data_IF_740330385041
#
_entry.id   IF_740330385041
#
_cell.length_a   1.000
_cell.length_b   1.000
_cell.length_c   1.000
_cell.angle_alpha   90.00
_cell.angle_beta   90.00
_cell.angle_gamma   90.00
#
_symmetry.space_group_name_H-M   'P 1'
#
loop_
_entity.id
_entity.type
_entity.pdbx_description
1 polymer ?
#
# COMPACT_ATOMS: atom_id res chain seq x y z
N UNK A 1 21.55 -5.05 21.90
CA UNK A 1 21.67 -6.33 21.07
C UNK A 1 21.25 -6.85 19.92
N UNK A 2 22.25 -5.70 19.07
CA UNK A 2 21.68 -5.93 17.32
C UNK A 2 21.65 -7.31 16.81
N UNK A 3 20.04 -7.57 16.41
CA UNK A 3 19.74 -8.62 15.46
C UNK A 3 19.73 -8.12 14.34
N UNK A 4 20.80 -8.49 13.24
CA UNK A 4 20.80 -8.42 12.54
C UNK A 4 20.96 -9.84 11.24
N UNK A 5 20.89 -10.20 10.86
CA UNK A 5 21.10 -11.64 10.40
C UNK A 5 22.79 -11.87 9.49
N UNK A 6 23.72 -12.73 10.02
CA UNK A 6 24.81 -12.61 9.08
C UNK A 6 24.81 -13.10 7.76
N UNK A 7 26.14 -12.27 7.19
CA UNK A 7 26.38 -11.60 5.88
C UNK A 7 26.36 -13.09 4.71
N UNK A 8 25.40 -13.02 3.71
CA UNK A 8 24.78 -13.88 2.47
C UNK A 8 25.87 -13.59 1.30
N UNK A 9 26.25 -14.57 0.90
CA UNK A 9 27.17 -14.69 -0.33
C UNK A 9 27.14 -14.00 -1.23
N UNK A 10 28.18 -13.01 -1.96
CA UNK A 10 28.25 -12.28 -2.72
C UNK A 10 27.90 -12.63 -4.43
N UNK A 11 27.64 -11.84 -5.56
CA UNK A 11 27.02 -12.73 -6.78
C UNK A 11 27.98 -12.26 -7.99
N UNK A 12 27.24 -12.85 -9.02
CA UNK A 12 27.49 -12.33 -10.14
C UNK A 12 28.09 -10.90 -10.93
N UNK A 13 29.13 -11.51 -11.53
CA UNK A 13 29.77 -9.85 -12.12
C UNK A 13 28.80 -8.37 -12.44
N UNK A 14 27.70 -8.52 -12.71
CA UNK A 14 27.00 -7.09 -13.07
C UNK A 14 26.19 -7.24 -11.76
N UNK A 15 26.02 -7.98 -11.01
CA UNK A 15 25.70 -7.23 -9.38
C UNK A 15 26.96 -6.91 -8.48
N UNK A 16 27.85 -7.29 -8.76
CA UNK A 16 29.23 -6.72 -8.51
C UNK A 16 29.43 -4.96 -8.98
N UNK A 17 29.08 -4.79 -10.16
CA UNK A 17 29.53 -3.79 -10.66
C UNK A 17 28.57 -2.72 -9.26
N UNK A 18 27.00 -3.47 -9.60
CA UNK A 18 26.50 -2.33 -9.32
C UNK A 18 26.60 -2.29 -7.61
N UNK A 19 27.20 -2.94 -6.92
CA UNK A 19 27.62 -2.61 -5.36
C UNK A 19 28.79 -1.57 -5.10
N UNK A 20 29.85 -1.95 -6.53
CA UNK A 20 30.57 -0.81 -6.39
C UNK A 20 30.10 0.44 -6.86
N UNK A 21 29.31 0.45 -7.49
CA UNK A 21 29.00 2.14 -8.43
C UNK A 21 28.07 2.99 -7.75
N UNK A 22 27.05 2.11 -6.70
CA UNK A 22 26.21 2.50 -5.99
C UNK A 22 26.89 3.29 -4.67
N UNK A 23 26.97 5.02 -4.53
CA UNK A 23 27.91 5.36 -3.50
C UNK A 23 26.86 6.52 -3.19
N UNK A 24 26.16 7.09 -3.55
CA UNK A 24 24.82 7.47 -2.87
C UNK A 24 23.12 6.84 -3.31
N UNK A 25 22.54 7.54 -2.41
CA UNK A 25 21.34 7.13 -2.47
C UNK A 25 20.49 7.30 -4.04
N UNK A 26 20.91 7.89 -4.65
CA UNK A 26 20.66 8.40 -5.77
C UNK A 26 21.04 7.58 -7.16
N UNK A 27 22.90 7.13 -7.10
CA UNK A 27 23.03 6.04 -7.86
C UNK A 27 21.67 4.56 -7.11
N UNK A 28 21.58 4.45 -6.10
CA UNK A 28 20.99 3.08 -5.59
C UNK A 28 19.48 3.36 -5.54
N UNK A 29 18.77 4.13 -5.89
CA UNK A 29 17.51 4.49 -6.54
C UNK A 29 17.70 4.15 -7.99
N UNK A 30 18.52 4.68 -8.79
CA UNK A 30 18.66 4.24 -10.43
C UNK A 30 18.79 2.73 -10.43
N UNK A 31 20.26 2.04 -9.93
CA UNK A 31 19.97 1.08 -10.04
C UNK A 31 18.39 -0.01 -9.37
N UNK A 32 18.01 0.32 -8.80
CA UNK A 32 16.78 -0.42 -7.97
C UNK A 32 15.75 0.13 -8.90
N UNK A 33 15.18 1.34 -10.30
CA UNK A 33 14.69 1.30 -11.10
C UNK A 33 14.41 -0.09 -11.78
N UNK A 34 16.43 -0.42 -12.66
CA UNK A 34 16.62 -1.93 -12.87
C UNK A 34 15.98 -2.80 -12.37
N UNK A 35 16.26 -2.90 -11.23
CA UNK A 35 16.04 -4.16 -10.35
C UNK A 35 14.69 -4.62 -10.20
N UNK A 36 13.83 -3.66 -10.24
CA UNK A 36 12.39 -3.36 -9.63
C UNK A 36 11.91 -4.16 -10.72
N UNK A 37 11.86 -4.42 -12.25
CA UNK A 37 11.40 -4.56 -13.14
C UNK A 37 11.67 -6.31 -13.51
N UNK A 38 13.68 -5.62 -13.27
CA UNK A 38 14.01 -7.65 -13.39
C UNK A 38 13.28 -8.21 -11.90
N UNK A 39 12.81 -7.79 -10.98
CA UNK A 39 12.60 -8.80 -10.25
C UNK A 39 13.85 -9.15 -8.84
N UNK A 40 14.94 -8.77 -9.19
CA UNK A 40 16.22 -8.79 -8.10
C UNK A 40 15.68 -8.16 -6.71
N UNK A 41 14.78 -8.63 -6.07
CA UNK A 41 14.15 -8.35 -4.80
C UNK A 41 15.49 -8.44 -3.55
N UNK A 42 15.84 -9.55 -3.80
CA UNK A 42 17.14 -9.82 -2.44
C UNK A 42 18.81 -8.93 -2.71
N UNK A 43 18.50 -8.71 -4.02
CA UNK A 43 19.60 -8.01 -4.32
C UNK A 43 19.61 -6.43 -3.52
N UNK A 44 18.41 -6.39 -3.77
CA UNK A 44 17.71 -4.70 -3.78
C UNK A 44 17.78 -4.41 -2.07
N UNK A 45 17.49 -5.87 -1.52
CA UNK A 45 17.93 -5.35 -0.18
C UNK A 45 19.09 -5.67 0.47
N UNK A 46 19.84 -6.44 0.04
CA UNK A 46 21.65 -6.42 0.42
C UNK A 46 22.06 -5.49 -0.15
N UNK A 47 21.99 -4.82 -1.00
CA UNK A 47 22.49 -3.72 -1.53
C UNK A 47 22.16 -1.91 -0.47
N UNK A 48 20.88 -2.46 -0.08
CA UNK A 48 20.24 -1.44 0.57
C UNK A 48 20.46 -1.79 2.06
N UNK A 49 21.45 -2.78 2.41
CA UNK A 49 21.30 -2.57 4.10
C UNK A 49 23.01 -3.15 3.85
N UNK A 50 23.72 -3.05 2.73
CA UNK A 50 25.53 -3.02 2.83
C UNK A 50 25.86 -1.34 2.90
N UNK A 51 24.67 -1.09 1.97
CA UNK A 51 24.85 0.87 2.04
C UNK A 51 25.01 1.67 3.08
N UNK A 52 23.65 1.46 4.15
CA UNK A 52 22.73 2.44 5.37
C UNK A 52 24.06 1.90 6.48
N UNK A 53 24.68 0.55 6.07
CA UNK A 53 26.00 0.17 7.22
C UNK A 53 27.24 1.03 6.73
N UNK A 54 27.43 1.59 5.24
CA UNK A 54 28.59 2.00 5.01
C UNK A 54 28.70 3.82 5.02
N UNK A 55 30.35 4.25 4.63
CA UNK A 55 30.01 5.64 5.09
C UNK A 55 29.98 6.35 3.67
N UNK A 56 29.07 7.13 3.87
CA UNK A 56 29.48 8.28 2.26
C UNK A 56 30.23 8.44 1.51
N UNK A 57 31.21 8.28 0.49
CA UNK A 57 32.38 7.92 0.23
C UNK A 57 32.90 9.56 -0.32
N UNK A 58 32.28 10.62 -0.28
CA UNK A 58 32.00 12.07 -0.35
C UNK A 58 32.65 12.82 0.87
N UNK A 59 31.47 12.17 2.05
CA UNK A 59 31.28 13.22 2.83
C UNK A 59 32.04 12.40 3.94
N UNK A 60 32.63 11.02 4.03
CA UNK A 60 33.14 10.19 5.54
C UNK A 60 31.67 10.06 6.30
N UNK A 61 30.65 10.59 6.14
CA UNK A 61 29.56 10.41 6.99
C UNK A 61 28.48 9.24 6.70
N UNK A 62 27.95 8.59 7.76
CA UNK A 62 26.95 7.50 8.00
C UNK A 62 26.05 7.61 6.56
N UNK A 63 25.76 6.68 5.75
CA UNK A 63 24.73 7.09 5.08
C UNK A 63 23.35 6.93 5.29
N UNK A 64 22.38 7.96 4.73
CA UNK A 64 21.41 8.28 4.88
C UNK A 64 20.12 7.96 4.05
N UNK A 65 19.29 7.09 3.85
CA UNK A 65 17.94 6.85 3.12
C UNK A 65 17.15 8.17 3.21
N UNK A 66 16.66 8.58 2.22
CA UNK A 66 15.29 9.22 2.34
C UNK A 66 14.29 8.25 1.93
N UNK A 67 12.85 9.02 2.49
CA UNK A 67 11.29 7.83 2.42
C UNK A 67 11.48 7.75 1.23
N UNK A 68 11.66 8.09 -0.29
CA UNK A 68 11.66 6.93 -1.57
C UNK A 68 12.51 5.88 -1.43
N UNK A 69 13.95 6.52 -1.17
CA UNK A 69 14.63 5.33 -1.17
C UNK A 69 14.52 4.02 -0.15
N UNK A 70 14.47 4.33 1.03
CA UNK A 70 13.81 3.30 2.15
C UNK A 70 12.29 2.66 1.75
N UNK A 71 10.94 3.19 0.90
CA UNK A 71 9.94 2.61 0.10
C UNK A 71 10.31 1.97 -0.93
N UNK A 72 11.64 1.72 -1.94
CA UNK A 72 12.09 1.07 -1.91
C UNK A 72 12.26 0.10 -1.18
N UNK A 73 13.34 -0.10 -0.55
CA UNK A 73 13.53 -1.44 0.25
C UNK A 73 12.23 -2.06 0.95
N UNK A 74 11.66 -1.26 1.14
CA UNK A 74 10.43 -1.84 1.84
C UNK A 74 9.28 -2.41 0.80
N UNK A 75 9.56 -2.10 -0.18
CA UNK A 75 8.94 -2.66 -1.41
C UNK A 75 9.43 -4.18 -1.70
N UNK A 76 10.74 -4.27 -1.89
CA UNK A 76 11.45 -5.05 -1.71
C UNK A 76 11.22 -6.22 -1.05
N UNK A 77 11.20 -6.33 0.69
CA UNK A 77 10.81 -6.72 1.40
C UNK A 77 9.57 -7.29 1.09
N UNK A 78 7.96 -6.50 0.81
CA UNK A 78 6.68 -6.97 0.40
C UNK A 78 6.98 -8.38 -0.55
N UNK A 79 7.61 -7.78 -1.73
CA UNK A 79 7.93 -9.01 -2.97
C UNK A 79 8.90 -10.03 -2.42
N UNK A 80 9.35 -10.19 -1.32
CA UNK A 80 10.49 -11.09 -1.27
C UNK A 80 9.34 -12.33 -0.33
N UNK A 81 8.50 -11.74 0.16
CA UNK A 81 7.49 -11.98 0.97
C UNK A 81 7.49 -11.91 2.44
N UNK A 82 8.09 -10.46 3.09
CA UNK A 82 8.23 -10.11 4.41
C UNK A 82 7.05 -10.14 4.91
N UNK A 83 6.82 -11.10 6.38
CA UNK A 83 5.31 -11.17 7.18
C UNK A 83 4.89 -9.84 7.45
N UNK A 84 4.20 -10.06 7.98
CA UNK A 84 3.11 -8.22 8.22
C UNK A 84 4.11 -7.34 9.11
N UNK A 85 4.66 -8.46 10.40
CA UNK A 85 5.35 -7.71 11.80
C UNK A 85 6.54 -7.60 11.25
N UNK A 86 6.68 -8.20 10.44
CA UNK A 86 8.64 -7.74 9.72
C UNK A 86 8.69 -6.05 8.88
N UNK A 87 7.11 -6.33 8.30
CA UNK A 87 7.06 -5.30 7.92
C UNK A 87 6.52 -4.01 8.36
N UNK A 88 6.18 -4.00 9.49
CA UNK A 88 5.79 -2.61 10.76
C UNK A 88 7.55 -2.46 11.30
N UNK A 89 7.67 -4.02 11.92
CA UNK A 89 9.77 -3.73 12.38
C UNK A 89 10.35 -2.77 11.46
N UNK A 90 10.21 -2.78 10.12
CA UNK A 90 10.99 -2.29 9.25
C UNK A 90 10.57 -0.46 8.86
N UNK A 91 9.26 -0.48 9.07
CA UNK A 91 8.58 0.62 8.55
C UNK A 91 9.04 1.84 10.29
N UNK A 92 8.94 1.18 11.48
CA UNK A 92 9.35 1.59 12.35
C UNK A 92 10.70 1.72 12.55
N UNK A 93 11.64 1.40 11.78
CA UNK A 93 12.85 1.66 11.52
C UNK A 93 13.43 2.90 10.35
N UNK A 94 12.49 2.92 10.09
CA UNK A 94 12.74 4.72 9.11
C UNK A 94 13.34 5.71 10.37
N UNK A 95 12.30 5.36 11.50
CA UNK A 95 13.26 6.48 13.08
C UNK A 95 14.61 6.30 13.13
N UNK A 96 15.54 5.68 12.81
CA UNK A 96 16.28 5.35 13.33
C UNK A 96 17.31 6.27 11.99
N UNK A 97 16.90 6.61 10.92
CA UNK A 97 17.47 7.25 10.10
C UNK A 97 16.56 8.79 9.72
N UNK A 98 16.26 9.48 11.40
CA UNK A 98 15.49 10.23 11.03
C UNK A 98 13.94 10.54 10.29
N UNK A 99 13.58 9.70 9.72
CA UNK A 99 12.85 9.57 8.84
C UNK A 99 11.33 9.34 9.22
N UNK A 100 10.40 9.93 9.36
CA UNK A 100 8.88 9.35 9.42
C UNK A 100 8.20 8.71 8.09
N UNK A 101 7.46 7.03 8.12
CA UNK A 101 6.70 6.48 7.31
C UNK A 101 5.55 7.51 6.58
N UNK A 102 5.03 7.64 5.52
CA UNK A 102 4.10 8.27 4.88
C UNK A 102 3.25 7.32 4.28
N UNK A 103 2.21 7.71 3.56
CA UNK A 103 1.09 7.00 3.48
C UNK A 103 1.61 6.09 2.22
N UNK A 104 2.31 6.33 1.28
CA UNK A 104 3.45 5.06 0.86
C UNK A 104 3.91 3.85 1.32
N UNK A 105 4.88 4.33 2.59
CA UNK A 105 5.40 3.10 3.28
C UNK A 105 4.41 2.34 4.00
N UNK A 106 3.29 3.35 4.96
CA UNK A 106 1.97 2.32 5.23
C UNK A 106 1.24 1.41 4.06
N UNK A 107 0.99 1.82 2.67
CA UNK A 107 0.46 1.17 2.10
C UNK A 107 1.18 -0.33 1.35
N UNK A 108 2.28 0.38 2.07
CA UNK A 108 3.26 -1.04 1.83
C UNK A 108 2.91 -1.85 2.80
N UNK A 109 2.82 -1.90 3.96
CA UNK A 109 2.33 -2.66 4.90
C UNK A 109 1.22 -3.38 5.29
N UNK A 110 0.25 -1.89 4.66
CA UNK A 110 -1.63 -3.02 4.48
C UNK A 110 -1.36 -4.00 3.33
N UNK A 111 -0.48 -3.61 2.37
CA UNK A 111 -0.54 -5.04 1.65
C UNK A 111 -0.04 -6.05 1.53
N UNK A 112 1.05 -5.81 2.82
CA UNK A 112 1.42 -7.34 3.43
C UNK A 112 0.22 -8.21 4.48
N UNK A 113 -0.66 -6.77 5.12
CA UNK A 113 -1.64 -7.54 6.03
C UNK A 113 -3.15 -8.20 4.90
N UNK A 114 -3.14 -7.32 3.70
CA UNK A 114 -3.97 -7.97 2.97
C UNK A 114 -3.59 -9.17 2.16
N UNK A 115 -2.30 -9.71 1.99
CA UNK A 115 -1.89 -10.68 1.48
C UNK A 115 -1.79 -11.66 2.92
N UNK A 116 -1.62 -11.82 3.54
CA UNK A 116 -1.98 -12.47 4.88
C UNK A 116 -3.26 -12.38 5.51
N UNK A 117 -3.98 -12.07 4.87
CA UNK A 117 -5.41 -11.80 5.66
C UNK A 117 -5.26 -11.61 6.72
N UNK A 118 -4.45 -10.75 7.30
CA UNK A 118 -4.72 -9.55 8.51
C UNK A 118 -5.49 -8.62 8.90
N UNK A 119 -6.58 -9.04 9.25
CA UNK A 119 -8.08 -8.14 9.15
C UNK A 119 -7.52 -7.28 10.67
N UNK A 120 -7.38 -7.63 11.80
CA UNK A 120 -7.63 -6.93 12.68
C UNK A 120 -6.26 -5.80 12.30
N UNK A 121 -5.15 -6.71 12.26
CA UNK A 121 -3.80 -5.78 11.75
C UNK A 121 -3.95 -4.70 10.73
N UNK A 122 -4.91 -4.52 9.50
CA UNK A 122 -5.14 -4.00 8.54
C UNK A 122 -6.33 -2.17 8.81
N UNK A 123 -6.81 -2.88 9.73
CA UNK A 123 -7.46 -1.68 10.51
C UNK A 123 -6.87 -0.78 11.31
N UNK A 124 -6.35 -1.55 12.36
CA UNK A 124 -5.13 -0.81 13.15
C UNK A 124 -4.07 0.29 12.25
N UNK A 125 -3.58 -0.51 11.47
CA UNK A 125 -3.09 0.61 10.57
C UNK A 125 -3.24 1.87 10.06
N UNK A 126 -4.61 1.50 9.65
CA UNK A 126 -5.85 2.83 9.01
C UNK A 126 -5.69 3.59 10.48
N UNK A 127 -6.40 3.12 11.23
CA UNK A 127 -6.57 3.79 12.60
C UNK A 127 -5.44 4.53 12.92
N UNK A 128 -3.78 3.88 12.74
CA UNK A 128 -2.90 4.88 13.14
C UNK A 128 -2.37 5.75 12.23
N UNK A 129 -2.75 5.47 11.26
CA UNK A 129 -2.88 6.41 10.37
C UNK A 129 -3.39 7.99 10.56
N UNK A 130 -4.22 7.77 10.84
CA UNK A 130 -5.52 8.79 10.88
C UNK A 130 -4.89 9.35 12.14
N UNK A 131 -4.71 8.63 12.75
CA UNK A 131 -4.36 9.04 14.77
C UNK A 131 -3.31 9.96 14.49
N UNK A 132 -2.28 9.69 13.77
CA UNK A 132 -1.03 10.57 13.50
C UNK A 132 -0.76 11.76 12.50
N UNK A 133 -2.29 11.92 12.19
CA UNK A 133 -2.13 12.73 10.90
C UNK A 133 -1.92 12.50 9.56
N UNK A 134 -1.76 11.26 9.49
CA UNK A 134 -1.12 11.23 7.87
C UNK A 134 -2.14 10.39 7.26
N UNK A 135 -2.68 11.25 6.00
CA UNK A 135 -4.04 10.97 5.50
C UNK A 135 -3.43 9.63 4.61
N UNK A 136 -4.63 8.68 4.82
CA UNK A 136 -5.00 7.61 4.15
C UNK A 136 -5.06 7.83 2.77
N UNK A 137 -4.82 7.57 1.34
CA UNK A 137 -5.14 7.97 -0.09
C UNK A 137 -6.15 7.06 -0.49
N UNK A 138 -6.88 6.85 -1.84
CA UNK A 138 -7.75 5.64 -2.12
C UNK A 138 -6.88 4.47 -1.98
N UNK A 139 -5.56 4.16 -2.36
CA UNK A 139 -5.50 3.16 -2.45
C UNK A 139 -5.43 2.73 -1.00
N UNK A 140 -5.18 3.08 0.21
CA UNK A 140 -4.98 2.61 1.51
C UNK A 140 -6.50 2.71 1.84
N UNK A 141 -7.09 3.02 1.85
CA UNK A 141 -9.01 2.58 1.53
C UNK A 141 -9.54 1.56 1.34
N UNK A 142 -9.04 1.54 -0.29
CA UNK A 142 -9.23 0.30 -0.85
C UNK A 142 -8.77 -1.11 -0.85
N UNK A 143 -7.26 -1.13 -0.24
CA UNK A 143 -6.89 -2.51 0.70
C UNK A 143 -7.55 -2.63 2.13
N UNK A 144 -8.15 -1.64 2.58
CA UNK A 144 -8.47 -2.23 3.96
C UNK A 144 -10.00 -2.70 3.70
N UNK A 145 -10.83 -1.74 3.01
CA UNK A 145 -12.22 -2.28 2.52
C UNK A 145 -12.40 -3.16 1.77
N UNK A 146 -11.65 -3.86 1.18
CA UNK A 146 -11.74 -5.07 0.22
C UNK A 146 -11.24 -6.46 1.58
N UNK A 147 -10.39 -6.14 2.04
CA UNK A 147 -9.91 -7.23 2.61
C UNK A 147 -11.24 -7.31 3.80
N UNK A 148 -11.84 -6.67 4.43
CA UNK A 148 -12.88 -6.06 5.57
C UNK A 148 -14.40 -7.04 4.45
N UNK A 149 -14.65 -6.71 3.39
CA UNK A 149 -15.94 -7.42 2.65
C UNK A 149 -15.38 -8.95 2.40
N UNK A 150 -14.12 -8.85 2.20
CA UNK A 150 -13.98 -10.79 1.77
C UNK A 150 -14.02 -11.49 2.90
N UNK A 151 -13.71 -10.79 4.16
CA UNK A 151 -13.74 -11.75 5.27
C UNK A 151 -15.52 -11.17 6.26
N UNK A 152 -16.03 -10.95 5.77
CA UNK A 152 -17.79 -10.80 6.35
C UNK A 152 -17.65 -9.54 7.27
N UNK A 153 -16.32 -8.81 7.11
CA UNK A 153 -16.58 -7.34 8.58
C UNK A 153 -17.29 -6.23 7.57
N UNK A 154 -18.54 -6.63 7.26
CA UNK A 154 -19.06 -5.90 6.53
C UNK A 154 -19.48 -4.39 7.54
N UNK A 155 -19.88 -3.87 8.74
CA UNK A 155 -19.96 -2.99 9.41
C UNK A 155 -18.79 -1.50 9.31
N UNK A 156 -17.86 -2.26 9.47
CA UNK A 156 -16.10 -1.52 9.40
C UNK A 156 -15.97 -1.77 7.75
N UNK A 157 -16.05 -2.40 7.06
CA UNK A 157 -16.13 -2.16 5.59
C UNK A 157 -16.94 -0.65 5.08
N UNK A 158 -17.83 -0.72 5.73
CA UNK A 158 -19.08 0.68 5.21
C UNK A 158 -18.67 1.52 5.79
N UNK A 159 -17.86 1.27 6.93
CA UNK A 159 -17.56 3.09 7.61
C UNK A 159 -16.25 3.14 7.16
N UNK A 160 -14.98 2.22 6.83
CA UNK A 160 -14.59 2.97 5.95
C UNK A 160 -14.44 3.71 4.44
N UNK A 161 -15.22 2.94 3.69
CA UNK A 161 -16.17 3.34 3.06
C UNK A 161 -16.71 5.08 3.10
N UNK A 162 -17.43 5.10 3.91
CA UNK A 162 -18.22 6.47 4.01
C UNK A 162 -16.37 7.36 4.30
N UNK A 163 -15.50 6.94 5.13
CA UNK A 163 -15.11 7.80 5.49
C UNK A 163 -13.75 8.09 4.03
N UNK A 164 -13.99 6.87 3.14
CA UNK A 164 -13.10 7.15 1.69
C UNK A 164 -13.78 8.23 0.50
N UNK A 165 -14.84 7.99 0.85
CA UNK A 165 -16.15 9.11 0.10
C UNK A 165 -16.01 10.21 1.03
N UNK A 166 -15.77 10.44 2.55
CA UNK A 166 -15.72 12.31 2.78
C UNK A 166 -14.65 12.69 2.37
N UNK A 167 -13.67 11.79 2.13
CA UNK A 167 -12.12 12.26 2.31
C UNK A 167 -11.69 12.59 0.67
N UNK A 168 -13.04 12.65 -0.62
CA UNK A 168 -12.90 13.15 -1.48
C UNK A 168 -12.54 12.01 -2.46
N UNK A 169 -12.06 10.80 -2.19
CA UNK A 169 -11.97 9.78 -2.94
C UNK A 169 -12.57 8.31 -3.31
N UNK A 170 -12.70 8.57 -4.94
CA UNK A 170 -13.98 7.44 -5.95
C UNK A 170 -13.36 5.64 -4.93
N UNK A 171 -14.77 5.09 -4.98
CA UNK A 171 -14.53 4.24 -4.84
C UNK A 171 -14.24 3.09 -5.76
N UNK A 172 -13.21 2.24 -5.92
CA UNK A 172 -12.82 1.31 -6.76
C UNK A 172 -13.53 0.40 -7.51
N UNK A 173 -13.98 -0.15 -8.79
CA UNK A 173 -14.76 -0.74 -9.31
C UNK A 173 -14.79 -2.18 -8.65
N UNK A 174 -13.72 -2.82 -8.33
CA UNK A 174 -13.80 -4.09 -7.79
C UNK A 174 -14.91 -3.98 -6.27
N UNK A 175 -13.93 -3.12 -5.50
CA UNK A 175 -14.76 -3.36 -4.63
C UNK A 175 -15.85 -2.70 -4.36
N UNK A 176 -16.27 -2.04 -4.78
CA UNK A 176 -18.26 -1.23 -4.94
C UNK A 176 -18.45 -2.96 -5.42
N UNK A 177 -18.22 -3.32 -6.73
CA UNK A 177 -19.06 -4.75 -6.83
C UNK A 177 -18.61 -6.07 -5.77
N UNK A 178 -17.60 -6.60 -5.02
CA UNK A 178 -18.34 -6.45 -3.80
C UNK A 178 -18.87 -6.16 -2.66
N UNK A 179 -18.94 -4.97 -2.72
CA UNK A 179 -20.13 -4.23 -1.65
C UNK A 179 -21.63 -4.34 -1.87
N UNK A 180 -21.81 -3.98 -3.25
CA UNK A 180 -23.15 -4.66 -3.45
C UNK A 180 -23.35 -5.95 -3.55
N UNK A 181 -22.67 -6.69 -3.79
CA UNK A 181 -23.06 -8.18 -3.37
C UNK A 181 -23.19 -8.73 -2.02
N UNK A 182 -22.62 -7.67 -0.97
CA UNK A 182 -22.70 -8.24 0.38
C UNK A 182 -23.62 -7.67 0.93
N UNK A 183 -24.24 -6.35 0.62
CA UNK A 183 -25.26 -5.52 0.30
C UNK A 183 -26.59 -6.80 -0.02
N UNK A 184 -26.97 -6.82 -1.49
CA UNK A 184 -28.03 -7.51 -1.86
C UNK A 184 -27.54 -9.18 -0.69
N UNK A 185 -26.66 -9.88 -0.23
CA UNK A 185 -26.70 -11.03 0.66
C UNK A 185 -27.18 -10.80 1.42
N UNK A 186 -27.21 -10.23 2.27
CA UNK A 186 -27.59 -9.01 3.86
C UNK A 186 -28.84 -8.77 3.50
N UNK A 187 -29.35 -8.25 2.50
CA UNK A 187 -30.66 -7.36 2.70
C UNK A 187 -30.97 -6.01 2.60
N UNK A 188 -29.54 -5.68 3.28
CA UNK A 188 -28.97 -3.94 3.54
C UNK A 188 -29.23 -2.96 2.45
N UNK A 189 -30.42 -3.01 1.45
CA UNK A 189 -30.38 -2.79 0.28
C UNK A 189 -31.05 -1.09 0.69
N UNK A 190 -31.22 -0.36 1.75
CA UNK A 190 -30.90 1.06 2.27
C UNK A 190 -29.62 0.99 2.35
N UNK A 191 -28.60 0.58 2.78
CA UNK A 191 -27.16 0.93 2.67
C UNK A 191 -26.43 1.32 1.47
N UNK A 192 -26.95 0.23 0.94
CA UNK A 192 -26.81 0.42 -0.86
C UNK A 192 -26.84 1.32 -1.35
N UNK A 193 -28.37 1.38 -1.82
CA UNK A 193 -28.78 3.11 -1.84
C UNK A 193 -28.16 4.05 -1.97
N UNK A 194 -28.26 4.46 -0.38
CA UNK A 194 -27.57 5.52 0.05
C UNK A 194 -25.57 5.55 0.13
N UNK A 195 -25.06 4.70 0.14
CA UNK A 195 -23.81 4.53 -0.86
C UNK A 195 -23.74 5.22 -2.20
N UNK A 196 -24.74 4.67 -3.21
CA UNK A 196 -24.85 4.44 -4.53
C UNK A 196 -25.36 6.42 -4.68
N UNK A 197 -25.62 7.04 -4.10
CA UNK A 197 -25.76 8.41 -4.26
C UNK A 197 -24.81 9.41 -3.84
N UNK A 198 -24.33 8.56 -2.77
CA UNK A 198 -22.82 9.54 -2.36
C UNK A 198 -21.79 9.29 -3.32
N UNK A 199 -21.63 7.96 -4.00
CA UNK A 199 -20.78 7.70 -5.09
C UNK A 199 -21.37 8.58 -6.46
N UNK A 200 -22.44 8.94 -6.69
CA UNK A 200 -23.21 9.96 -7.97
C UNK A 200 -22.55 11.10 -7.53
N UNK A 201 -22.62 11.52 -6.55
CA UNK A 201 -22.18 13.20 -6.10
C UNK A 201 -20.94 13.38 -6.01
N UNK A 202 -20.05 12.51 -5.72
CA UNK A 202 -18.52 12.78 -5.60
C UNK A 202 -18.49 12.34 -7.35
N UNK A 203 -18.79 11.39 -8.16
CA UNK A 203 -18.38 11.39 -9.81
C UNK A 203 -18.91 12.90 -9.93
N UNK A 204 -20.27 13.76 -9.58
CA UNK A 204 -20.59 14.94 -10.55
C UNK A 204 -19.36 15.73 -10.21
N UNK A 205 -19.08 16.10 -8.93
CA UNK A 205 -17.77 17.13 -8.47
C UNK A 205 -16.82 17.06 -9.07
N UNK A 206 -16.22 15.81 -9.60
CA UNK A 206 -14.88 15.52 -9.69
C UNK A 206 -14.57 15.71 -11.20
N UNK A 207 -15.73 16.66 -12.00
CA UNK A 207 -15.55 16.88 -13.35
C UNK A 207 -15.14 15.95 -14.25
N UNK A 208 -14.61 14.17 -14.16
CA UNK A 208 -14.52 13.98 -14.80
C UNK A 208 -16.01 12.71 -15.52
N UNK A 209 -15.78 13.05 -16.91
CA UNK A 209 -16.74 12.81 -17.57
C UNK A 209 -16.85 10.80 -18.01
N UNK A 210 -15.17 10.74 -18.00
CA UNK A 210 -15.03 9.21 -17.65
C UNK A 210 -15.56 8.40 -16.57
N UNK A 211 -15.19 9.34 -15.79
CA UNK A 211 -15.92 8.57 -13.91
C UNK A 211 -17.06 8.43 -14.15
N UNK A 212 -18.03 9.51 -14.41
CA UNK A 212 -19.17 9.28 -14.52
C UNK A 212 -19.47 8.10 -15.47
N UNK A 213 -19.12 7.94 -17.04
CA UNK A 213 -19.66 6.75 -17.78
C UNK A 213 -19.38 5.52 -17.80
N UNK A 214 -18.20 5.30 -16.72
CA UNK A 214 -17.70 4.05 -16.27
C UNK A 214 -18.82 3.30 -14.91
N UNK A 215 -19.18 4.45 -14.10
CA UNK A 215 -20.01 4.34 -12.85
C UNK A 215 -21.41 4.24 -13.33
N UNK A 216 -21.90 4.97 -14.87
CA UNK A 216 -23.03 4.46 -15.02
C UNK A 216 -22.74 2.86 -16.13
N UNK A 217 -21.99 2.62 -16.62
CA UNK A 217 -21.93 1.14 -16.63
C UNK A 217 -22.36 0.39 -15.91
N UNK A 218 -21.11 0.52 -14.78
CA UNK A 218 -20.94 -0.43 -13.27
C UNK A 218 -22.51 -0.37 -12.80
N UNK A 219 -23.19 0.52 -12.99
CA UNK A 219 -24.70 0.19 -12.49
C UNK A 219 -25.76 -0.15 -13.52
N UNK A 220 -25.02 -0.09 -14.50
CA UNK A 220 -25.93 -0.68 -15.13
C UNK A 220 -25.77 -2.48 -15.58
N UNK A 221 -24.47 -2.48 -15.52
CA UNK A 221 -24.45 -4.31 -15.13
C UNK A 221 -24.80 -4.75 -14.25
N UNK A 222 -25.21 -3.61 -12.95
CA UNK A 222 -25.77 -4.03 -11.77
C UNK A 222 -27.25 -4.14 -11.58
N UNK A 223 -27.89 -3.30 -12.63
CA UNK A 223 -29.09 -3.34 -12.90
C UNK A 223 -29.90 -4.78 -13.18
N UNK A 224 -29.78 -5.60 -13.24
CA UNK A 224 -30.35 -7.10 -13.88
C UNK A 224 -30.14 -7.64 -12.44
N UNK A 225 -29.01 -7.75 -11.50
CA UNK A 225 -29.29 -8.24 -10.32
C UNK A 225 -30.31 -7.46 -9.17
N UNK A 226 -30.26 -6.00 -9.37
CA UNK A 226 -30.87 -5.10 -8.42
C UNK A 226 -32.66 -5.25 -8.79
N UNK A 227 -33.33 -5.61 -10.42
CA UNK A 227 -34.21 -5.93 -10.27
C UNK A 227 -34.74 -7.69 -10.54
N UNK A 228 -33.78 -8.24 -10.11
CA UNK A 228 -34.30 -10.05 -8.95
C UNK A 228 -34.95 -9.53 -7.78
N UNK A 229 -34.58 -8.42 -7.09
CA UNK A 229 -35.01 -8.65 -5.87
C UNK A 229 -35.97 -8.17 -5.68
#
# INVERSE_FOLDING_TARGET
SSLLPAVVAFPDGHRMAAFSAARSAADLKETFAAWMTEQHWEDMKQLFESWVRSLDAATGKPNRPDVDLFNHYLRANLMSGALPHEMLDLADQMREFDLAPNTASYNLVLKTMVKAREVEGAEKIVERMLQTGIVPDDESYNLVVDLLLRHNRADSAFKYLELMLKSGYAVSSPVFAEYVRVCVKSGSLDTLASIIEKCKVLILKNSSFIACMLFRNLILQLTPFLRCL
#
